data_IF_431788840662
#
_entry.id   IF_431788840662
#
_cell.length_a   1.000
_cell.length_b   1.000
_cell.length_c   1.000
_cell.angle_alpha   90.00
_cell.angle_beta   90.00
_cell.angle_gamma   90.00
#
_symmetry.space_group_name_H-M   'P 1'
#
loop_
_entity.id
_entity.type
_entity.pdbx_description
1 polymer ?
#
# COMPACT_ATOMS: atom_id res chain seq x y z
N UNK A 1 6.80 -15.77 13.17
CA UNK A 1 5.83 -16.75 12.82
C UNK A 1 5.35 -17.98 13.18
N UNK A 2 4.57 -18.62 13.89
CA UNK A 2 4.43 -19.54 14.63
C UNK A 2 3.96 -20.13 13.28
N UNK A 3 4.06 -20.74 12.16
CA UNK A 3 3.41 -21.94 11.35
C UNK A 3 2.77 -22.85 11.92
N UNK A 4 1.64 -23.09 12.52
CA UNK A 4 1.11 -23.89 13.66
C UNK A 4 0.21 -24.56 11.64
N UNK A 5 0.56 -25.49 11.39
CA UNK A 5 -0.15 -26.23 10.48
C UNK A 5 -2.21 -26.51 11.14
N UNK A 6 -2.61 -25.55 11.79
CA UNK A 6 -4.00 -25.94 12.43
C UNK A 6 -4.79 -27.26 12.06
N UNK A 7 -4.67 -28.07 11.18
CA UNK A 7 -5.04 -29.05 10.40
C UNK A 7 -4.30 -30.54 10.78
N UNK A 8 -3.82 -31.08 11.69
CA UNK A 8 -3.07 -32.11 12.28
C UNK A 8 -4.09 -32.72 13.26
N UNK A 9 -5.01 -32.12 14.27
CA UNK A 9 -5.34 -32.80 15.28
C UNK A 9 -4.82 -32.84 16.35
N UNK A 10 -3.33 -32.39 16.16
CA UNK A 10 -2.34 -32.62 17.39
C UNK A 10 -2.84 -31.91 18.63
N UNK A 11 -2.31 -31.98 19.73
CA UNK A 11 -2.55 -31.60 21.26
C UNK A 11 -1.49 -30.34 21.39
N UNK A 12 -1.50 -29.15 21.74
CA UNK A 12 -0.97 -28.03 21.18
C UNK A 12 0.27 -28.27 22.36
N UNK A 13 -0.38 -29.09 23.36
CA UNK A 13 1.12 -30.18 24.35
C UNK A 13 1.93 -31.06 24.00
N UNK A 14 1.50 -31.49 22.94
CA UNK A 14 2.44 -32.51 22.12
C UNK A 14 3.70 -31.79 21.20
N UNK A 15 3.63 -30.95 20.77
CA UNK A 15 3.78 -30.34 20.30
C UNK A 15 5.58 -29.65 20.48
N UNK A 16 6.59 -30.60 19.65
CA UNK A 16 7.85 -30.67 20.03
C UNK A 16 8.44 -29.47 19.10
N UNK A 17 9.44 -28.68 19.53
CA UNK A 17 9.41 -27.23 18.76
C UNK A 17 11.15 -27.79 18.51
N UNK A 18 11.33 -27.79 17.44
CA UNK A 18 12.69 -28.64 16.48
C UNK A 18 13.58 -27.37 16.42
N UNK A 19 12.88 -26.47 15.83
CA UNK A 19 13.98 -25.64 15.08
C UNK A 19 12.78 -23.91 14.98
N UNK A 20 13.58 -22.90 15.40
CA UNK A 20 12.80 -21.52 15.15
C UNK A 20 13.38 -20.50 14.05
N UNK A 21 12.32 -20.94 13.25
CA UNK A 21 13.55 -19.96 11.55
C UNK A 21 12.71 -18.79 11.87
N UNK A 22 13.56 -18.09 11.51
CA UNK A 22 13.57 -16.20 11.47
C UNK A 22 13.19 -15.70 10.07
N UNK A 23 12.66 -15.13 9.39
CA UNK A 23 12.47 -14.19 8.03
C UNK A 23 12.44 -13.05 8.53
N UNK A 24 13.29 -11.73 8.36
CA UNK A 24 13.44 -10.46 8.23
C UNK A 24 13.18 -10.05 6.94
N UNK A 25 11.83 -9.11 7.03
CA UNK A 25 11.92 -8.57 5.98
C UNK A 25 11.62 -6.86 6.06
N UNK A 26 12.67 -6.03 5.88
CA UNK A 26 13.05 -4.80 6.02
C UNK A 26 12.53 -3.99 5.30
N UNK A 27 11.19 -3.62 6.20
CA UNK A 27 10.16 -2.26 5.80
C UNK A 27 10.86 -0.89 5.71
N UNK A 28 10.79 -0.11 5.13
CA UNK A 28 11.53 1.60 5.03
C UNK A 28 9.77 2.31 5.47
N UNK A 29 10.19 2.93 6.33
CA UNK A 29 9.11 4.25 6.18
C UNK A 29 8.99 5.44 4.83
N UNK A 30 10.50 5.81 4.94
CA UNK A 30 10.17 6.70 3.44
C UNK A 30 10.79 5.32 2.19
N UNK A 31 9.24 4.82 1.97
CA UNK A 31 9.66 4.26 0.52
C UNK A 31 8.60 4.42 -0.39
N UNK A 32 8.64 4.50 -2.26
CA UNK A 32 9.76 4.29 -2.51
C UNK A 32 10.84 4.47 -2.40
N UNK A 33 12.41 3.97 -2.35
CA UNK A 33 13.67 4.96 -2.47
C UNK A 33 13.82 5.45 -3.70
N UNK A 34 13.92 6.67 -3.36
CA UNK A 34 14.88 7.78 -4.68
C UNK A 34 15.91 7.78 -5.35
N UNK A 35 15.93 7.49 -6.43
CA UNK A 35 17.94 6.87 -6.70
C UNK A 35 18.67 8.03 -6.48
N UNK A 36 19.32 7.61 -5.98
CA UNK A 36 20.41 8.59 -5.42
C UNK A 36 21.90 9.12 -6.40
N UNK A 37 21.82 8.44 -7.24
CA UNK A 37 23.35 8.50 -8.34
C UNK A 37 22.16 8.07 -9.66
N UNK A 38 23.35 8.89 -10.82
CA UNK A 38 23.03 9.02 -11.91
C UNK A 38 23.17 7.35 -12.61
N UNK A 39 22.74 6.82 -13.28
CA UNK A 39 22.43 5.16 -13.98
C UNK A 39 22.24 4.52 -12.80
N UNK A 40 22.07 4.48 -11.23
CA UNK A 40 21.66 3.58 -10.02
C UNK A 40 19.96 3.55 -10.07
N UNK A 41 19.27 2.60 -10.20
CA UNK A 41 17.34 2.55 -9.58
C UNK A 41 17.85 1.42 -9.18
N UNK A 42 17.44 1.73 -7.62
CA UNK A 42 16.85 0.58 -7.42
C UNK A 42 15.23 -0.24 -7.86
N UNK A 43 15.48 -1.50 -7.53
CA UNK A 43 14.01 -1.96 -8.29
C UNK A 43 13.92 -3.46 -6.93
N UNK A 44 12.07 -3.80 -7.06
CA UNK A 44 12.43 -4.62 -5.99
C UNK A 44 12.23 -4.33 -4.43
N UNK A 45 12.65 -5.26 -3.78
CA UNK A 45 12.84 -4.48 -2.14
C UNK A 45 13.91 -4.10 -1.73
N UNK A 46 14.81 -3.57 -2.96
CA UNK A 46 15.66 -2.77 -2.75
C UNK A 46 15.54 -1.30 -2.97
N UNK A 47 14.04 -1.07 -3.35
CA UNK A 47 13.53 0.33 -3.87
C UNK A 47 12.35 0.15 -2.66
N UNK A 48 12.02 -0.97 -1.82
CA UNK A 48 11.31 -0.11 -0.52
C UNK A 48 9.74 -0.99 -1.05
N UNK A 49 9.70 -1.10 -2.58
CA UNK A 49 8.00 -0.83 -3.10
C UNK A 49 7.76 -2.04 -2.59
N UNK A 50 7.66 -2.51 -1.31
CA UNK A 50 6.56 -3.77 -0.37
C UNK A 50 5.21 -3.04 0.04
N UNK A 51 4.43 -4.56 -0.02
CA UNK A 51 3.39 -3.90 1.32
C UNK A 51 3.57 -3.86 2.20
N UNK A 52 3.46 -2.60 3.25
CA UNK A 52 3.71 -2.48 4.59
C UNK A 52 2.83 -3.64 5.37
N UNK A 53 1.26 -4.07 4.86
CA UNK A 53 0.77 -5.15 5.76
C UNK A 53 0.90 -5.97 5.55
N UNK A 54 1.51 -6.74 4.65
CA UNK A 54 1.53 -8.25 4.13
C UNK A 54 3.27 -8.73 4.08
N UNK A 55 3.62 -7.41 3.88
CA UNK A 55 5.38 -7.83 3.74
C UNK A 55 5.37 -8.04 2.39
N UNK A 56 4.71 -8.42 1.55
CA UNK A 56 4.89 -8.73 0.48
C UNK A 56 5.95 -7.67 -0.73
N UNK A 57 6.55 -9.09 -1.39
CA UNK A 57 7.74 -7.70 -2.09
C UNK A 57 7.14 -7.83 -3.74
N UNK A 58 6.56 -9.44 -4.04
CA UNK A 58 6.48 -9.62 -5.09
C UNK A 58 4.78 -9.13 -5.72
N UNK A 59 4.08 -9.29 -5.20
CA UNK A 59 2.81 -8.90 -5.44
C UNK A 59 2.87 -7.21 -5.61
N UNK A 60 3.62 -6.46 -4.95
CA UNK A 60 3.74 -5.14 -5.33
C UNK A 60 4.37 -4.94 -6.39
N UNK A 61 5.40 -5.97 -6.60
CA UNK A 61 6.47 -5.49 -7.47
C UNK A 61 5.67 -5.82 -9.25
N UNK A 62 4.61 -7.21 -8.70
CA UNK A 62 4.56 -7.57 -10.37
C UNK A 62 3.00 -6.13 -10.28
N UNK A 63 2.60 -5.54 -9.69
CA UNK A 63 1.34 -4.70 -9.72
C UNK A 63 2.47 -3.35 -11.04
N UNK A 64 3.60 -3.38 -10.32
CA UNK A 64 4.15 -2.16 -10.72
C UNK A 64 5.16 -2.27 -11.84
N UNK A 65 5.18 -3.58 -12.13
CA UNK A 65 5.98 -3.88 -13.28
C UNK A 65 5.98 -3.59 -14.60
N UNK A 66 4.47 -3.30 -15.10
CA UNK A 66 4.17 -2.39 -15.93
C UNK A 66 4.85 -1.09 -16.56
N UNK A 67 4.49 -0.23 -15.03
CA UNK A 67 5.00 1.62 -15.44
C UNK A 67 6.38 1.19 -15.34
N UNK A 68 7.30 0.19 -14.47
CA UNK A 68 8.71 0.75 -14.32
C UNK A 68 9.16 0.13 -15.66
N UNK A 69 8.94 -0.95 -16.50
CA UNK A 69 9.76 -1.55 -17.37
C UNK A 69 9.56 -0.07 -18.49
N UNK A 70 8.28 -0.03 -19.14
CA UNK A 70 7.65 0.84 -19.52
C UNK A 70 8.81 2.52 -19.74
N UNK A 71 8.74 2.92 -18.32
CA UNK A 71 10.06 4.14 -17.78
C UNK A 71 11.23 3.57 -17.92
N UNK A 72 11.55 2.79 -17.34
CA UNK A 72 13.21 2.37 -17.75
C UNK A 72 13.67 2.08 -19.25
N UNK A 73 12.40 1.45 -19.98
CA UNK A 73 13.13 1.56 -21.23
C UNK A 73 13.32 2.61 -22.13
N UNK A 74 12.07 3.81 -21.30
CA UNK A 74 12.31 5.10 -22.60
C UNK A 74 13.16 5.82 -21.76
N UNK A 75 14.13 5.81 -20.20
CA UNK A 75 14.51 6.29 -19.66
C UNK A 75 16.13 6.19 -20.46
N UNK A 76 16.17 4.62 -20.77
CA UNK A 76 17.71 3.73 -21.55
C UNK A 76 17.49 4.23 -22.87
N UNK A 77 16.32 4.20 -23.47
CA UNK A 77 16.40 4.99 -24.96
C UNK A 77 16.91 6.75 -25.55
N UNK A 78 16.21 7.30 -24.21
CA UNK A 78 16.62 9.07 -24.66
C UNK A 78 17.54 9.56 -23.34
N UNK A 79 18.44 8.55 -23.30
CA UNK A 79 19.04 9.08 -22.04
C UNK A 79 19.19 9.63 -20.91
N UNK A 80 17.28 9.40 -20.32
CA UNK A 80 17.23 10.20 -18.77
C UNK A 80 17.86 9.58 -18.35
N UNK A 81 18.77 9.37 -17.76
CA UNK A 81 19.80 8.88 -16.47
C UNK A 81 20.20 9.07 -15.41
N UNK A 82 20.08 10.56 -15.36
CA UNK A 82 19.99 10.97 -14.72
C UNK A 82 19.59 10.84 -13.54
N UNK A 83 20.15 10.90 -12.03
CA UNK A 83 19.39 10.74 -10.82
C UNK A 83 17.86 11.03 -10.50
N UNK A 84 17.43 12.27 -10.76
CA UNK A 84 16.46 13.01 -11.25
C UNK A 84 15.45 12.24 -11.58
N UNK A 85 15.77 12.22 -12.70
CA UNK A 85 14.98 11.50 -13.93
C UNK A 85 14.40 10.17 -13.40
N UNK A 86 15.38 9.16 -12.71
CA UNK A 86 15.68 7.81 -12.37
C UNK A 86 14.98 8.22 -11.13
N UNK A 87 14.56 8.86 -9.93
CA UNK A 87 14.08 9.04 -9.11
C UNK A 87 12.49 8.87 -9.02
N UNK A 88 11.64 9.46 -10.72
CA UNK A 88 10.31 9.74 -10.89
C UNK A 88 10.00 8.01 -11.43
N UNK A 89 11.08 6.85 -11.46
CA UNK A 89 10.19 5.87 -11.68
C UNK A 89 9.82 4.91 -10.04
N UNK A 90 10.59 5.64 -8.74
CA UNK A 90 10.23 5.08 -7.53
C UNK A 90 9.83 7.03 -6.81
N UNK A 91 8.30 6.85 -7.36
CA UNK A 91 7.77 8.17 -7.00
C UNK A 91 7.53 7.82 -5.27
N UNK A 92 6.88 8.53 -4.51
CA UNK A 92 6.16 8.84 -3.24
C UNK A 92 4.98 8.13 -3.95
N UNK A 93 4.58 7.32 -2.68
CA UNK A 93 3.20 6.75 -2.80
C UNK A 93 2.51 6.71 -1.47
N UNK A 94 1.42 8.06 -1.71
CA UNK A 94 0.58 8.15 -0.74
C UNK A 94 -0.50 6.63 -0.01
N UNK A 95 -0.92 5.87 -0.48
CA UNK A 95 -1.67 5.05 -0.03
C UNK A 95 -0.47 3.71 0.42
N UNK A 96 0.75 3.41 0.13
CA UNK A 96 1.98 2.82 0.78
C UNK A 96 2.45 3.41 2.28
N UNK A 97 2.58 4.53 2.29
CA UNK A 97 2.66 5.52 3.37
C UNK A 97 1.69 5.72 4.66
N UNK A 98 0.18 5.56 4.46
CA UNK A 98 -1.16 5.73 4.87
C UNK A 98 -1.57 4.24 5.26
N UNK A 99 -0.65 3.19 4.48
CA UNK A 99 -0.98 2.09 4.78
C UNK A 99 -0.20 1.88 5.89
N UNK A 100 1.72 2.48 6.39
CA UNK A 100 1.85 2.13 7.44
C UNK A 100 0.84 2.51 9.28
N UNK A 101 0.59 3.46 9.40
CA UNK A 101 -0.50 3.52 10.30
C UNK A 101 -0.68 1.78 10.51
N UNK A 102 -1.39 1.33 9.72
CA UNK A 102 -2.24 -0.41 10.04
C UNK A 102 -0.62 -1.42 10.94
N UNK A 103 0.14 -0.93 9.88
CA UNK A 103 1.40 -1.82 10.65
C UNK A 103 2.10 -1.34 12.37
N UNK A 104 1.79 -0.06 12.35
CA UNK A 104 2.02 0.83 13.27
C UNK A 104 1.14 0.27 14.43
N UNK A 105 0.13 0.60 14.24
CA UNK A 105 -1.14 -0.55 15.34
C UNK A 105 -1.20 -1.55 15.61
N UNK A 106 -0.76 -2.26 14.61
CA UNK A 106 -0.55 -3.87 14.78
C UNK A 106 0.75 -4.11 15.02
N UNK A 107 1.85 -3.58 15.48
CA UNK A 107 3.14 -3.75 16.08
C UNK A 107 2.64 -4.27 17.61
N UNK A 108 3.61 -5.50 17.99
CA UNK A 108 3.65 -5.27 19.62
C UNK A 108 4.61 -4.69 19.87
N UNK A 109 4.70 -4.14 21.23
CA UNK A 109 5.12 -2.84 21.98
C UNK A 109 6.01 -3.37 23.26
N UNK A 110 6.81 -3.50 23.77
CA UNK A 110 7.80 -4.40 24.94
C UNK A 110 6.89 -3.65 26.01
N UNK A 111 6.50 -2.23 26.25
CA UNK A 111 5.46 -2.01 27.07
C UNK A 111 4.29 -1.02 26.43
N UNK A 112 3.07 -1.63 26.60
CA UNK A 112 2.14 -1.39 25.74
C UNK A 112 0.83 -1.36 27.29
N UNK A 113 0.24 0.36 26.54
CA UNK A 113 -1.15 0.25 28.00
C UNK A 113 -2.42 0.12 27.32
N UNK A 114 -2.63 -0.96 26.24
CA UNK A 114 -2.97 -1.36 25.43
C UNK A 114 -3.98 -2.47 26.20
N UNK A 115 -4.76 -3.43 25.67
CA UNK A 115 -5.26 -4.73 26.00
C UNK A 115 -4.42 -5.57 25.32
N UNK A 116 -4.09 -6.74 26.02
CA UNK A 116 -3.68 -7.98 25.13
C UNK A 116 -4.31 -7.97 24.19
N UNK A 117 -5.69 -7.82 24.29
CA UNK A 117 -6.87 -8.52 22.98
C UNK A 117 -6.96 -7.21 21.84
N UNK A 118 -6.19 -6.18 21.84
CA UNK A 118 -6.61 -4.75 21.23
C UNK A 118 -6.19 -5.33 19.63
N UNK A 119 -4.60 -5.86 19.29
CA UNK A 119 -4.71 -6.21 17.73
C UNK A 119 -5.61 -6.78 17.05
N UNK A 120 -6.26 -8.08 17.75
CA UNK A 120 -7.37 -8.81 17.48
C UNK A 120 -8.63 -8.13 17.38
N UNK A 121 -9.49 -7.17 18.46
CA UNK A 121 -10.26 -5.96 18.14
C UNK A 121 -9.94 -5.10 17.14
N UNK A 122 -9.01 -4.58 16.70
CA UNK A 122 -8.28 -3.60 15.54
C UNK A 122 -8.75 -4.33 14.17
N UNK A 123 -8.16 -5.29 14.38
CA UNK A 123 -8.37 -6.35 12.77
C UNK A 123 -9.61 -6.94 12.50
N UNK A 124 -10.29 -7.17 13.66
CA UNK A 124 -11.68 -7.90 13.48
C UNK A 124 -12.80 -6.21 13.31
N UNK A 125 -12.56 -5.43 13.57
CA UNK A 125 -13.11 -3.89 13.68
C UNK A 125 -13.32 -3.60 12.03
N UNK A 126 -11.94 -3.35 11.73
CA UNK A 126 -11.54 -3.07 10.45
C UNK A 126 -12.23 -4.37 9.36
N UNK A 127 -12.00 -5.42 9.52
CA UNK A 127 -12.50 -6.38 8.56
C UNK A 127 -14.28 -6.57 8.43
N UNK A 128 -14.97 -6.44 9.68
CA UNK A 128 -16.32 -6.60 9.78
C UNK A 128 -16.84 -5.34 9.10
N UNK A 129 -16.02 -4.41 9.38
CA UNK A 129 -16.23 -2.52 8.34
C UNK A 129 -16.22 -2.70 7.07
N UNK A 130 -15.14 -3.61 6.86
CA UNK A 130 -14.66 -3.24 4.96
C UNK A 130 -16.03 -4.44 4.33
N UNK A 131 -15.87 -5.97 5.52
CA UNK A 131 -17.41 -6.74 4.27
C UNK A 131 -18.49 -6.45 4.64
N UNK A 132 -18.76 -5.11 5.53
CA UNK A 132 -20.42 -4.75 5.38
C UNK A 132 -20.22 -3.52 4.15
N UNK A 133 -18.70 -2.60 3.56
CA UNK A 133 -18.67 -2.05 2.63
C UNK A 133 -18.53 -2.74 1.26
N UNK A 134 -18.44 -3.89 1.36
CA UNK A 134 -18.47 -4.81 0.15
C UNK A 134 -17.16 -5.19 -0.30
N UNK A 135 -17.69 -5.67 -1.58
CA UNK A 135 -15.75 -6.43 -2.46
C UNK A 135 -15.11 -5.13 -2.81
N UNK A 136 -15.90 -3.78 -3.31
CA UNK A 136 -14.84 -2.58 -3.75
C UNK A 136 -14.23 -2.28 -2.32
N UNK A 137 -14.67 -2.93 -1.55
CA UNK A 137 -13.40 -2.16 -0.25
C UNK A 137 -12.73 -3.76 0.06
N UNK A 138 -13.15 -4.65 0.29
CA UNK A 138 -12.48 -5.28 0.60
C UNK A 138 -11.36 -6.16 0.03
N UNK A 139 -11.53 -6.34 -1.10
CA UNK A 139 -10.57 -6.97 -2.35
C UNK A 139 -9.26 -6.42 -2.35
N UNK A 140 -9.29 -4.57 -2.91
CA UNK A 140 -8.39 -4.32 -2.97
C UNK A 140 -7.37 -4.02 -1.71
N UNK A 141 -8.26 -4.05 -0.20
CA UNK A 141 -7.20 -3.68 1.01
C UNK A 141 -6.66 -4.79 0.52
N UNK A 142 -7.79 -6.59 0.56
CA UNK A 142 -6.51 -7.64 0.92
C UNK A 142 -5.27 -8.11 -0.09
N UNK A 143 -5.23 -6.87 -1.53
CA UNK A 143 -4.13 -6.88 -2.29
C UNK A 143 -3.43 -5.69 -1.94
N UNK A 144 -3.45 -5.41 -0.69
CA UNK A 144 -2.43 -4.41 -0.40
C UNK A 144 -2.63 -2.76 -0.99
N UNK A 145 -3.80 -2.96 -1.65
CA UNK A 145 -4.19 -1.53 -2.44
C UNK A 145 -4.49 -0.76 -1.35
N UNK A 146 -4.47 0.16 -0.84
CA UNK A 146 -5.65 1.43 -0.62
C UNK A 146 -5.68 2.46 -1.20
N UNK A 147 -6.44 2.79 -1.40
CA UNK A 147 -7.24 3.73 -2.02
C UNK A 147 -8.52 4.54 -1.04
N UNK A 148 -8.35 6.12 -1.05
CA UNK A 148 -9.14 7.08 -0.85
C UNK A 148 -10.20 6.76 0.07
N UNK A 149 -11.16 6.61 -0.95
CA UNK A 149 -12.69 6.63 -0.57
C UNK A 149 -13.21 5.21 -0.06
N UNK A 150 -12.62 3.91 0.09
CA UNK A 150 -12.07 2.76 0.79
C UNK A 150 -12.03 2.85 1.95
N UNK A 151 -10.65 3.94 2.45
CA UNK A 151 -10.33 3.80 3.64
C UNK A 151 -11.36 4.87 4.06
N UNK A 152 -11.61 6.26 3.66
CA UNK A 152 -12.35 6.95 4.71
C UNK A 152 -13.89 6.19 4.76
N UNK A 153 -14.63 5.12 4.17
CA UNK A 153 -15.46 4.70 4.43
C UNK A 153 -15.40 3.60 5.67
N UNK A 154 -14.58 2.71 5.54
CA UNK A 154 -14.13 1.52 6.51
C UNK A 154 -13.25 2.51 7.81
N UNK A 155 -12.46 3.52 7.76
CA UNK A 155 -12.07 4.19 9.20
C UNK A 155 -13.70 5.06 9.53
N UNK A 156 -14.76 5.66 9.02
CA UNK A 156 -15.94 6.39 9.69
C UNK A 156 -16.72 4.96 10.40
N UNK A 157 -16.88 4.30 9.45
CA UNK A 157 -17.94 3.04 9.81
C UNK A 157 -17.18 2.19 11.27
N UNK A 158 -15.62 2.27 11.44
CA UNK A 158 -15.04 2.18 12.48
C UNK A 158 -15.45 2.81 13.97
N UNK A 159 -15.27 4.11 13.57
CA UNK A 159 -15.42 5.48 14.39
C UNK A 159 -16.66 5.13 15.20
N UNK A 160 -17.68 4.63 13.90
CA UNK A 160 -19.06 4.56 14.28
C UNK A 160 -19.43 3.60 15.20
N UNK A 161 -18.99 2.36 14.93
CA UNK A 161 -19.75 1.17 15.54
C UNK A 161 -18.63 0.88 16.74
N UNK A 162 -17.27 1.11 16.45
CA UNK A 162 -16.51 0.89 17.90
C UNK A 162 -15.69 1.81 18.36
N UNK A 163 -16.17 3.42 18.91
CA UNK A 163 -15.48 4.70 19.03
C UNK A 163 -14.90 4.29 20.13
N UNK A 164 -14.63 3.07 20.90
CA UNK A 164 -14.04 3.13 22.21
C UNK A 164 -12.57 2.25 21.55
N UNK A 165 -12.66 2.24 20.45
CA UNK A 165 -11.44 1.84 19.81
C UNK A 165 -9.86 2.58 19.57
N UNK A 166 -10.67 3.64 19.90
CA UNK A 166 -10.13 5.07 19.04
C UNK A 166 -8.89 5.38 20.08
N UNK A 167 -9.29 5.58 21.84
CA UNK A 167 -8.40 5.66 22.39
C UNK A 167 -7.58 4.65 22.61
N UNK A 168 -7.45 3.75 22.31
CA UNK A 168 -6.84 2.49 22.13
C UNK A 168 -5.78 2.52 20.97
N UNK A 169 -6.29 3.29 19.93
CA UNK A 169 -5.24 3.38 19.22
C UNK A 169 -4.36 4.69 19.33
N UNK A 170 -4.52 5.43 20.02
CA UNK A 170 -4.19 6.83 20.39
C UNK A 170 -2.94 6.45 21.14
N UNK A 171 -3.48 5.51 22.38
CA UNK A 171 -2.00 4.67 23.29
C UNK A 171 -1.45 4.08 22.58
N UNK A 172 -1.82 3.66 21.60
CA UNK A 172 -0.76 2.18 21.00
C UNK A 172 -0.11 3.20 19.71
N UNK A 173 -0.72 3.95 19.22
CA UNK A 173 0.43 4.58 18.35
C UNK A 173 1.51 6.12 18.21
N UNK A 174 0.35 6.84 19.03
CA UNK A 174 1.08 7.96 20.04
C UNK A 174 0.62 9.28 19.21
N UNK A 175 0.38 10.19 19.67
CA UNK A 175 -0.39 11.26 18.74
C UNK A 175 0.90 11.96 17.71
N UNK A 176 2.12 12.07 17.72
CA UNK A 176 2.85 12.60 16.66
C UNK A 176 2.74 11.53 15.46
N UNK A 177 2.21 10.03 15.50
CA UNK A 177 2.19 9.15 14.31
C UNK A 177 1.28 9.71 13.70
N UNK A 178 -0.02 9.84 14.60
CA UNK A 178 -0.75 10.25 13.76
C UNK A 178 -1.16 11.64 12.95
N UNK A 179 -0.26 12.73 13.70
CA UNK A 179 -0.29 13.59 12.96
C UNK A 179 0.24 13.70 11.58
N UNK A 180 1.38 12.93 11.54
CA UNK A 180 2.18 12.33 10.79
C UNK A 180 1.55 11.79 9.27
N UNK A 181 0.81 10.48 9.91
CA UNK A 181 -0.10 10.32 8.92
C UNK A 181 -1.12 10.77 8.60
N UNK A 182 -2.03 11.66 9.34
CA UNK A 182 -3.12 12.62 8.34
C UNK A 182 -2.14 13.69 7.12
N UNK A 183 -1.26 13.87 7.38
CA UNK A 183 -0.15 14.00 5.67
C UNK A 183 -0.43 13.47 4.76
N UNK A 184 -0.08 12.40 4.98
CA UNK A 184 -0.05 10.95 3.65
C UNK A 184 -1.80 10.43 3.43
N UNK A 185 -2.95 10.49 4.27
CA UNK A 185 -3.75 10.73 4.45
C UNK A 185 -4.83 11.67 3.10
N UNK A 186 -4.44 13.02 3.35
CA UNK A 186 -4.79 14.27 2.56
C UNK A 186 -3.67 13.78 1.21
N UNK A 187 -2.64 14.00 1.22
CA UNK A 187 -1.99 13.31 -0.07
C UNK A 187 -2.55 11.95 -0.28
N UNK A 188 -3.30 10.74 -0.60
CA UNK A 188 -3.68 9.92 -0.97
C UNK A 188 -5.04 10.82 -1.71
N UNK A 189 -5.71 11.42 -0.91
CA UNK A 189 -6.81 12.03 -1.27
C UNK A 189 -6.31 12.94 -2.54
N UNK A 190 -5.96 13.87 -2.58
CA UNK A 190 -5.18 14.50 -3.12
C UNK A 190 -4.53 14.01 -4.34
N UNK A 191 -3.70 12.57 -4.97
CA UNK A 191 -3.27 11.92 -5.67
C UNK A 191 -4.24 11.33 -6.09
N UNK A 192 -5.77 11.09 -5.61
CA UNK A 192 -7.22 10.80 -6.25
C UNK A 192 -7.57 11.53 -7.12
N UNK A 193 -7.45 12.84 -6.61
CA UNK A 193 -8.17 14.22 -7.39
C UNK A 193 -7.37 14.04 -8.33
N UNK A 194 -5.79 14.34 -8.22
CA UNK A 194 -5.06 14.16 -9.40
C UNK A 194 -5.19 13.33 -10.94
N UNK A 195 -5.31 11.96 -10.61
CA UNK A 195 -5.28 10.79 -11.11
C UNK A 195 -6.83 11.42 -11.65
N UNK A 196 -7.83 11.35 -11.01
CA UNK A 196 -9.19 11.10 -11.33
C UNK A 196 -9.65 12.55 -12.60
N UNK A 197 -9.06 13.55 -12.10
CA UNK A 197 -9.54 14.53 -13.06
C UNK A 197 -8.24 15.22 -13.54
N UNK A 198 -7.16 15.44 -13.42
CA UNK A 198 -6.24 16.00 -14.13
C UNK A 198 -5.43 15.47 -14.74
N UNK A 199 -5.24 14.12 -14.82
CA UNK A 199 -4.69 13.17 -15.83
C UNK A 199 -5.42 13.00 -16.58
N UNK A 200 -6.62 12.62 -17.21
CA UNK A 200 -7.69 12.84 -18.46
C UNK A 200 -6.75 13.70 -19.23
N UNK A 201 -7.08 15.46 -18.40
CA UNK A 201 -6.87 16.45 -19.07
C UNK A 201 -5.63 16.59 -19.81
N UNK A 202 -4.61 16.22 -18.95
CA UNK A 202 -3.14 16.53 -19.55
C UNK A 202 -2.49 15.39 -20.27
N UNK A 203 -3.15 14.19 -20.44
CA UNK A 203 -2.38 13.11 -20.46
C UNK A 203 -2.49 13.22 -22.22
N UNK A 204 -3.71 13.54 -22.79
CA UNK A 204 -3.92 13.78 -24.49
C UNK A 204 -2.45 15.28 -25.11
N UNK A 205 -2.48 16.05 -24.26
CA UNK A 205 -1.64 16.56 -24.55
C UNK A 205 -0.44 16.67 -24.12
N UNK A 206 0.36 15.34 -24.11
CA UNK A 206 1.85 14.69 -23.81
C UNK A 206 2.69 14.61 -24.65
N UNK A 207 1.78 14.23 -25.75
CA UNK A 207 2.67 13.74 -27.10
C UNK A 207 2.75 15.24 -27.67
N UNK A 208 2.57 16.32 -27.32
CA UNK A 208 3.16 17.69 -27.82
C UNK A 208 4.35 17.83 -27.31
N UNK A 209 4.39 17.49 -26.16
CA UNK A 209 5.45 18.27 -24.90
C UNK A 209 7.16 17.64 -25.58
N UNK A 210 8.07 18.35 -25.30
CA UNK A 210 9.64 18.03 -25.36
C UNK A 210 9.95 16.55 -24.67
N UNK A 211 10.97 16.08 -25.45
CA UNK A 211 11.39 14.53 -24.97
C UNK A 211 11.59 14.42 -23.33
N UNK A 212 12.45 15.30 -22.95
CA UNK A 212 12.30 15.20 -21.49
C UNK A 212 11.37 15.48 -20.69
N UNK A 213 10.62 16.68 -20.70
CA UNK A 213 9.42 17.44 -20.33
C UNK A 213 7.86 15.67 -20.40
N UNK A 214 8.18 15.19 -21.88
CA UNK A 214 7.20 14.12 -21.80
C UNK A 214 7.52 12.81 -20.60
N UNK A 215 8.35 12.80 -20.94
CA UNK A 215 8.67 11.88 -19.93
C UNK A 215 8.71 12.00 -18.72
N UNK A 216 9.06 13.06 -18.09
CA UNK A 216 8.75 13.81 -16.54
C UNK A 216 7.19 13.81 -16.40
N UNK A 217 6.41 14.19 -17.06
CA UNK A 217 4.64 13.94 -17.45
C UNK A 217 4.37 12.54 -17.13
N UNK A 218 4.90 11.67 -17.76
CA UNK A 218 4.77 10.42 -17.89
C UNK A 218 4.55 9.81 -16.56
N UNK A 219 5.76 10.28 -15.96
CA UNK A 219 6.14 9.22 -14.73
C UNK A 219 5.03 9.97 -13.47
N UNK A 220 5.08 11.34 -13.50
CA UNK A 220 3.87 12.23 -12.77
C UNK A 220 2.71 11.67 -12.73
N UNK A 221 2.21 11.17 -13.86
CA UNK A 221 0.93 10.48 -14.04
C UNK A 221 0.60 9.35 -13.58
N UNK A 222 1.69 8.58 -13.93
CA UNK A 222 1.54 7.18 -13.48
C UNK A 222 1.94 7.04 -11.92
N UNK A 223 2.79 8.27 -11.25
CA UNK A 223 2.53 8.62 -9.39
C UNK A 223 1.78 8.77 -9.19
N UNK A 224 0.74 9.41 -9.66
CA UNK A 224 -0.77 9.89 -9.45
C UNK A 224 -1.73 8.57 -8.85
N UNK A 225 -1.96 7.93 -10.27
CA UNK A 225 -2.39 6.77 -10.33
C UNK A 225 -2.16 5.67 -9.33
N UNK A 226 -0.54 5.41 -9.19
CA UNK A 226 -0.15 4.16 -8.50
C UNK A 226 -0.41 4.94 -7.28
N UNK A 227 -0.18 5.80 -6.69
CA UNK A 227 0.57 6.43 -5.36
C UNK A 227 -1.33 6.55 -4.95
N UNK A 228 -2.38 6.69 -5.81
CA UNK A 228 -4.00 6.81 -5.24
C UNK A 228 -4.29 5.21 -5.43
N UNK A 229 -3.84 4.22 -5.55
CA UNK A 229 -4.13 2.92 -5.85
C UNK A 229 -5.35 2.86 -6.95
N UNK A 230 -5.68 3.48 -7.62
CA UNK A 230 -6.40 3.71 -9.38
C UNK A 230 -6.18 3.14 -10.37
N UNK A 231 -4.90 2.27 -10.03
CA UNK A 231 -4.20 1.31 -11.11
C UNK A 231 -4.91 0.05 -10.81
N UNK A 232 -5.60 -0.46 -9.79
CA UNK A 232 -6.50 -1.45 -9.33
C UNK A 232 -7.51 -1.86 -10.20
N UNK A 233 -8.05 -3.15 -11.07
CA UNK A 233 -9.57 -3.17 -11.51
C UNK A 233 -9.97 -4.53 -10.90
N UNK A 234 -10.89 -3.65 -10.13
CA UNK A 234 -11.75 -5.06 -9.94
C UNK A 234 -12.90 -6.14 -11.27
N UNK A 235 -12.17 -7.12 -10.92
CA UNK A 235 -12.53 -8.37 -11.70
C UNK A 235 -14.04 -8.79 -11.80
N UNK A 236 -15.12 -8.17 -12.51
CA UNK A 236 -16.22 -8.94 -12.46
C UNK A 236 -16.00 -9.96 -12.89
N UNK A 237 -16.78 -10.91 -11.68
CA UNK A 237 -17.26 -12.22 -11.92
C UNK A 237 -18.31 -12.07 -13.01
N UNK A 238 -18.32 -12.75 -13.61
CA UNK A 238 -19.19 -13.10 -14.36
C UNK A 238 -20.12 -13.79 -14.05
N UNK A 239 -21.22 -13.08 -13.98
CA UNK A 239 -22.34 -14.21 -13.66
C UNK A 239 -22.62 -15.15 -14.60
N UNK A 240 -22.38 -16.47 -14.49
CA UNK A 240 -23.08 -17.30 -15.02
C UNK A 240 -24.08 -17.17 -15.49
N UNK A 241 -24.58 -16.65 -16.68
CA UNK A 241 -25.57 -16.73 -17.30
C UNK A 241 -26.31 -18.62 -17.38
N UNK A 242 -26.51 -18.85 -16.68
CA UNK A 242 -27.15 -20.00 -16.77
C UNK A 242 -28.83 -20.10 -17.35
N UNK A 243 -28.11 -20.00 -18.61
CA UNK A 243 -29.90 -20.22 -19.50
C UNK A 243 -30.22 -21.87 -19.42
N UNK A 244 -31.18 -21.91 -18.67
CA UNK A 244 -32.35 -22.96 -18.87
C UNK A 244 -33.10 -22.87 -20.11
#
# INVERSE_FOLDING_TARGET
>A
MLIVLASQGVSLDDLKVLRVIYGIFPTYRDSPLAAAFDRVLQFGDASGIQSPVSFGGFGSLTRHLGRLSDGIHEAISSNFLDAQSLSLLNPYMPNLSASWLFQRAMSAKKQSDVSPTFINELLYANFESMQKLGDPVLRPFLQDVIQFDPLVKTLGLVMLTRPLIIPSIFKQVGLPVLLEWSGHFVMLGYYTFLSSYIDPVIRPFLKKFPGKMRYEWKQKLEAWKYGAGLDYKLSHSSKNTSQE
#
